data_IF_776693843834
#
_entry.id   IF_776693843834
#
_cell.length_a   1.000
_cell.length_b   1.000
_cell.length_c   1.000
_cell.angle_alpha   90.00
_cell.angle_beta   90.00
_cell.angle_gamma   90.00
#
_symmetry.space_group_name_H-M   'P 1'
#
loop_
_entity.id
_entity.type
_entity.pdbx_description
1 polymer ?
#
# COMPACT_ATOMS: atom_id res chain seq x y z
N UNK A 1 -0.10 10.61 1.75
CA UNK A 1 -0.81 9.60 1.23
C UNK A 1 -0.52 8.12 1.98
N UNK A 2 -1.22 7.33 2.74
CA UNK A 2 -0.97 6.16 2.98
C UNK A 2 -1.64 5.00 2.50
N UNK A 3 -1.07 4.29 1.27
CA UNK A 3 -1.38 2.92 1.22
C UNK A 3 -0.88 1.27 1.61
N UNK A 4 -1.80 1.06 1.79
CA UNK A 4 -2.05 -0.06 2.63
C UNK A 4 -1.94 -1.37 2.12
N UNK A 5 -0.82 -2.10 1.95
CA UNK A 5 -1.20 -3.62 1.94
C UNK A 5 -1.78 -4.61 2.86
N UNK A 6 -2.64 -4.96 3.46
CA UNK A 6 -3.46 -5.54 4.55
C UNK A 6 -3.09 -7.65 4.00
N UNK A 7 -2.35 -8.29 4.68
CA UNK A 7 -3.04 -9.70 4.99
C UNK A 7 -3.85 -10.03 6.15
N UNK A 8 -5.14 -10.63 5.64
CA UNK A 8 -5.82 -10.92 6.66
C UNK A 8 -6.53 -12.49 6.55
N UNK A 9 -6.25 -13.33 6.78
CA UNK A 9 -6.98 -14.86 7.15
C UNK A 9 -6.26 -15.23 5.64
N UNK A 10 -4.92 -14.99 5.30
CA UNK A 10 -4.18 -15.44 4.35
C UNK A 10 -4.96 -15.31 2.74
N UNK A 11 -5.38 -13.98 2.58
CA UNK A 11 -5.75 -13.24 1.62
C UNK A 11 -4.94 -11.91 1.88
N UNK A 12 -4.11 -11.51 0.62
CA UNK A 12 -3.48 -9.91 0.03
C UNK A 12 -4.74 -8.83 -0.11
N UNK A 13 -4.55 -8.35 0.32
CA UNK A 13 -5.12 -6.98 -0.13
C UNK A 13 -4.44 -5.52 -0.41
N UNK A 14 -4.88 -4.70 -0.75
CA UNK A 14 -3.77 -3.09 -1.16
C UNK A 14 -5.46 -2.39 -0.81
N UNK A 15 -5.66 -1.48 0.09
CA UNK A 15 -6.10 -0.65 0.37
C UNK A 15 -5.64 0.49 0.34
N UNK A 16 -6.05 1.94 -1.15
CA UNK A 16 -5.70 3.03 -1.65
C UNK A 16 -6.99 4.11 -1.03
N UNK A 17 -6.27 4.70 -0.36
CA UNK A 17 -7.71 6.18 0.20
C UNK A 17 -8.40 6.47 -0.57
N UNK A 18 -7.82 7.01 -1.91
CA UNK A 18 -8.34 7.10 -3.13
C UNK A 18 -9.44 6.82 -3.53
N UNK A 19 -9.75 5.11 -3.50
CA UNK A 19 -10.50 4.00 -4.14
C UNK A 19 -11.27 3.97 -2.94
N UNK A 20 -11.05 4.24 -1.81
CA UNK A 20 -11.54 3.64 -0.38
C UNK A 20 -12.24 1.78 -0.53
N UNK A 21 -11.63 1.08 -1.73
CA UNK A 21 -11.76 -0.47 -2.42
C UNK A 21 -11.07 -0.94 -1.72
N UNK A 22 -10.69 -2.47 -1.09
CA UNK A 22 -9.41 -3.20 -0.43
C UNK A 22 -9.89 -4.15 -2.19
N UNK A 23 -8.62 -4.02 -3.11
CA UNK A 23 -8.48 -4.60 -4.01
C UNK A 23 -7.41 -6.10 -3.80
N UNK A 24 -8.15 -7.09 -3.70
CA UNK A 24 -7.50 -8.42 -3.75
C UNK A 24 -6.49 -8.80 -4.33
N UNK A 25 -5.30 -9.55 -4.13
CA UNK A 25 -4.53 -9.55 -4.47
C UNK A 25 -3.88 -11.38 -4.54
N UNK A 26 -3.36 -12.36 -5.38
CA UNK A 26 -2.81 -13.68 -5.26
C UNK A 26 -1.46 -13.93 -4.48
N UNK A 27 -0.74 -12.94 -4.35
CA UNK A 27 0.26 -12.81 -3.13
C UNK A 27 0.59 -11.65 -2.47
N UNK A 28 1.49 -11.38 -1.37
CA UNK A 28 2.05 -10.47 -0.85
C UNK A 28 2.65 -9.40 -1.58
N UNK A 29 3.68 -10.28 -2.17
CA UNK A 29 4.24 -9.68 -3.22
C UNK A 29 3.61 -9.11 -4.41
N UNK A 30 2.60 -9.18 -5.09
CA UNK A 30 1.90 -8.73 -6.24
C UNK A 30 1.27 -7.48 -5.23
N UNK A 31 0.71 -7.31 -4.11
CA UNK A 31 -0.31 -6.44 -3.45
C UNK A 31 1.10 -5.33 -3.08
N UNK A 32 2.17 -5.94 -2.71
CA UNK A 32 3.10 -4.82 -2.44
C UNK A 32 3.76 -4.05 -3.54
N UNK A 33 4.17 -4.37 -4.54
CA UNK A 33 4.64 -4.24 -5.85
C UNK A 33 3.10 -2.85 -6.36
N UNK A 34 2.60 -3.78 -6.01
CA UNK A 34 1.03 -2.89 -6.76
C UNK A 34 1.00 -1.46 -5.61
N UNK A 35 0.75 -1.68 -4.35
CA UNK A 35 0.86 -0.64 -3.19
C UNK A 35 2.44 0.61 -3.64
N UNK A 36 3.53 0.06 -4.29
CA UNK A 36 4.63 1.06 -4.31
C UNK A 36 4.05 1.64 -5.59
N UNK A 37 3.74 1.20 -6.60
CA UNK A 37 3.02 1.80 -8.32
C UNK A 37 2.53 2.93 -7.58
N UNK A 38 1.37 2.72 -6.77
CA UNK A 38 0.52 3.62 -6.55
C UNK A 38 1.04 4.91 -6.01
N UNK A 39 1.86 4.49 -4.96
CA UNK A 39 2.27 5.37 -3.83
C UNK A 39 3.56 6.10 -4.52
N UNK A 40 4.52 5.75 -5.54
CA UNK A 40 5.25 6.11 -6.16
C UNK A 40 4.79 7.27 -7.50
N UNK A 41 3.28 6.99 -8.09
CA UNK A 41 3.31 7.35 -9.09
C UNK A 41 2.04 8.61 -8.01
N UNK A 42 1.51 8.47 -7.29
CA UNK A 42 0.97 9.45 -6.49
C UNK A 42 2.20 10.77 -6.27
N UNK A 43 3.03 10.30 -5.08
CA UNK A 43 4.06 11.25 -5.39
C UNK A 43 4.69 12.19 -6.49
N UNK A 44 4.54 11.53 -7.20
CA UNK A 44 5.65 11.88 -8.55
C UNK A 44 4.36 12.88 -9.55
N UNK A 45 3.18 12.55 -9.31
CA UNK A 45 2.13 13.68 -9.89
C UNK A 45 1.88 14.43 -8.97
N UNK A 46 2.03 14.68 -7.72
CA UNK A 46 1.95 15.25 -6.50
C UNK A 46 2.74 16.13 -5.86
N UNK A 47 4.02 15.64 -5.88
CA UNK A 47 5.27 16.16 -5.05
C UNK A 47 4.42 16.18 -3.54
N UNK A 48 3.22 14.84 -3.12
CA UNK A 48 3.12 15.01 -1.76
C UNK A 48 3.89 14.06 -1.18
N UNK A 49 3.76 13.46 -0.24
CA UNK A 49 4.65 12.48 0.66
C UNK A 49 3.83 11.32 0.29
N UNK A 50 3.82 10.23 0.04
CA UNK A 50 3.54 8.79 0.29
C UNK A 50 4.07 8.00 0.79
N UNK A 51 3.17 7.25 1.65
CA UNK A 51 4.04 6.04 2.32
C UNK A 51 3.12 4.43 1.67
N UNK A 52 3.98 3.43 1.69
CA UNK A 52 3.63 2.08 1.31
C UNK A 52 3.61 1.30 3.18
N UNK A 53 2.33 1.13 3.80
CA UNK A 53 2.34 0.48 5.16
C UNK A 53 1.74 -0.70 4.29
N UNK A 54 2.71 -1.68 5.22
CA UNK A 54 2.29 -3.73 5.60
C UNK A 54 1.48 -3.80 6.75
N UNK A 55 0.27 -3.50 6.56
CA UNK A 55 -0.21 -4.46 7.76
C UNK A 55 -0.76 -6.19 8.06
N UNK A 56 -0.33 -7.06 8.71
CA UNK A 56 -0.39 -8.38 8.49
C UNK A 56 -0.11 -8.88 10.35
N UNK A 57 -0.99 -9.88 10.46
CA UNK A 57 -1.14 -10.45 11.89
C UNK A 57 -0.82 -9.29 12.86
N UNK A 58 -1.89 -8.28 13.06
CA UNK A 58 -2.00 -7.92 14.01
C UNK A 58 -0.97 -6.42 13.95
N UNK A 59 0.20 -6.27 13.15
CA UNK A 59 1.02 -5.66 13.24
C UNK A 59 1.21 -4.63 11.93
N UNK A 60 1.77 -3.29 11.99
CA UNK A 60 1.20 -2.59 11.01
C UNK A 60 3.57 -2.02 11.15
N UNK A 61 3.67 -1.99 9.81
CA UNK A 61 4.97 -1.38 9.73
C UNK A 61 5.00 -0.25 8.50
N UNK A 62 5.29 1.04 8.14
CA UNK A 62 5.56 1.49 6.85
C UNK A 62 7.09 1.00 6.28
N UNK A 63 7.00 0.36 5.09
CA UNK A 63 8.24 -0.50 4.47
C UNK A 63 8.36 0.69 3.66
N UNK A 64 8.06 1.52 3.08
CA UNK A 64 8.18 2.55 2.07
C UNK A 64 8.14 4.05 2.51
N UNK A 65 8.83 4.78 2.36
CA UNK A 65 8.14 6.45 3.04
C UNK A 65 9.07 7.40 1.52
N UNK A 66 8.17 7.67 0.48
CA UNK A 66 8.53 8.93 -0.11
C UNK A 66 8.34 10.35 0.06
N UNK A 67 9.35 10.96 0.54
CA UNK A 67 9.29 12.26 0.58
C UNK A 67 10.59 13.39 -0.17
N UNK A 68 10.36 14.31 0.17
CA UNK A 68 10.80 15.26 -1.30
C UNK A 68 12.05 15.51 -0.34
#
# INVERSE_FOLDING_TARGET
MVITVKCSAARWSVLDPATAVAEPFASGAAAFDAALLRASDHHRRTGQDSTVRVEALGNAVDAVHFSH
#
